data_IF_216647699275
#
_entry.id   IF_216647699275
#
_cell.length_a   1.000
_cell.length_b   1.000
_cell.length_c   1.000
_cell.angle_alpha   90.00
_cell.angle_beta   90.00
_cell.angle_gamma   90.00
#
_symmetry.space_group_name_H-M   'P 1'
#
loop_
_entity.id
_entity.type
_entity.pdbx_description
1 polymer ?
#
# COMPACT_ATOMS: atom_id res chain seq x y z
N UNK A 1 -7.95 6.29 6.43
CA UNK A 1 -7.34 5.66 6.90
C UNK A 1 -6.65 4.57 6.08
N UNK A 2 -5.82 4.60 5.69
CA UNK A 2 -4.69 3.95 4.58
C UNK A 2 -3.60 3.23 5.29
N UNK A 3 -3.57 1.74 4.47
CA UNK A 3 -3.47 0.74 5.05
C UNK A 3 -1.92 0.21 4.43
N UNK A 4 -0.95 -0.28 5.28
CA UNK A 4 -0.11 -1.11 4.75
C UNK A 4 0.48 -1.82 3.15
N UNK A 5 1.04 -2.32 2.29
CA UNK A 5 1.36 -2.74 1.75
C UNK A 5 1.34 -4.28 1.97
N UNK A 6 0.52 -4.77 0.67
CA UNK A 6 0.04 -6.23 1.00
C UNK A 6 -1.04 -6.43 2.08
N UNK A 7 -1.52 -5.24 2.10
CA UNK A 7 -3.10 -5.08 3.21
C UNK A 7 -4.14 -4.52 2.36
N UNK A 8 -5.35 -4.77 3.25
CA UNK A 8 -6.12 -3.83 2.45
C UNK A 8 -7.20 -3.67 3.60
N UNK A 9 -7.63 -1.99 3.38
CA UNK A 9 -8.71 -1.45 4.10
C UNK A 9 -9.60 -2.04 5.47
N UNK A 10 -10.01 -3.10 4.87
CA UNK A 10 -10.66 -4.05 6.27
C UNK A 10 -10.06 -4.62 7.10
N UNK A 11 -8.77 -4.52 7.18
CA UNK A 11 -7.55 -4.77 8.41
C UNK A 11 -7.56 -3.59 9.45
N UNK A 12 -8.36 -2.54 9.42
CA UNK A 12 -8.82 -1.79 10.68
C UNK A 12 -10.18 -2.02 11.28
N UNK A 13 -10.70 -3.15 11.08
CA UNK A 13 -12.02 -3.68 10.98
C UNK A 13 -11.96 -4.10 12.82
N UNK A 14 -11.05 -3.61 13.78
CA UNK A 14 -11.02 -3.49 15.37
C UNK A 14 -11.30 -2.15 15.62
N UNK A 15 -10.21 -1.65 14.77
CA UNK A 15 -9.86 -0.04 15.37
C UNK A 15 -10.99 0.92 14.60
N UNK A 16 -11.72 0.80 13.26
CA UNK A 16 -12.61 1.51 13.17
C UNK A 16 -13.59 1.64 13.70
N UNK A 17 -14.53 0.65 14.33
CA UNK A 17 -15.66 0.54 15.18
C UNK A 17 -15.53 1.58 16.23
N UNK A 18 -13.81 1.50 17.15
CA UNK A 18 -13.57 2.05 18.09
C UNK A 18 -13.74 3.13 17.88
N UNK A 19 -13.11 3.40 17.01
CA UNK A 19 -13.44 5.30 16.56
C UNK A 19 -14.53 6.08 15.92
N UNK A 20 -15.42 5.22 15.54
CA UNK A 20 -16.44 5.47 15.38
C UNK A 20 -17.47 5.44 16.56
N UNK A 21 -17.22 4.74 17.19
CA UNK A 21 -17.86 4.48 18.66
C UNK A 21 -17.48 6.28 19.30
N UNK A 22 -16.05 6.88 19.44
CA UNK A 22 -15.67 7.69 19.97
C UNK A 22 -16.55 9.21 19.38
N UNK A 23 -17.55 8.91 18.43
CA UNK A 23 -18.03 10.39 17.46
C UNK A 23 -17.47 10.76 16.22
N UNK A 24 -16.63 9.56 16.04
CA UNK A 24 -16.01 10.41 14.18
C UNK A 24 -16.17 9.14 13.11
N UNK A 25 -16.69 9.87 12.02
CA UNK A 25 -17.11 9.41 10.81
C UNK A 25 -15.56 8.91 10.21
N UNK A 26 -15.25 7.46 9.74
CA UNK A 26 -14.03 6.60 9.80
C UNK A 26 -14.78 6.19 8.26
N UNK A 27 -13.19 6.93 7.65
CA UNK A 27 -13.47 6.26 6.31
C UNK A 27 -12.10 5.57 6.05
N UNK A 28 -12.13 4.38 5.08
CA UNK A 28 -10.90 3.31 5.06
C UNK A 28 -11.25 3.06 3.95
N UNK A 29 -9.91 3.17 3.07
CA UNK A 29 -10.32 2.76 1.41
C UNK A 29 -9.07 1.81 1.02
N UNK A 30 -9.31 0.47 0.30
CA UNK A 30 -8.45 -0.30 -0.38
C UNK A 30 -7.24 0.85 -1.43
N UNK A 31 -6.17 0.76 -1.71
CA UNK A 31 -5.12 0.69 -2.57
C UNK A 31 -5.29 0.47 -3.78
N UNK A 32 -4.70 0.69 -4.87
CA UNK A 32 -4.80 0.02 -5.86
C UNK A 32 -4.14 -0.93 -5.79
N UNK A 33 -4.88 -2.22 -6.85
CA UNK A 33 -4.45 -3.60 -6.53
C UNK A 33 -4.28 -4.53 -5.05
N UNK A 34 -5.30 -4.03 -4.59
CA UNK A 34 -5.33 -4.27 -3.05
C UNK A 34 -7.26 -4.42 -3.37
N UNK A 35 -7.85 -5.05 -1.93
CA UNK A 35 -8.78 -5.30 -1.91
C UNK A 35 -9.86 -5.64 -3.28
N UNK A 36 -10.99 -4.52 -3.08
CA UNK A 36 -11.79 -4.05 -3.75
C UNK A 36 -11.69 -3.28 -4.76
N UNK A 37 -10.04 -2.18 -4.71
CA UNK A 37 -10.25 -1.32 -5.85
C UNK A 37 -9.35 -1.93 -6.53
N UNK A 38 -9.25 -1.49 -8.29
CA UNK A 38 -8.88 -1.82 -9.10
C UNK A 38 -7.61 -2.30 -9.36
N UNK A 39 -7.21 -3.00 -10.14
CA UNK A 39 -5.59 -3.50 -10.42
C UNK A 39 -5.43 -2.26 -11.35
N UNK A 40 -4.02 -2.23 -11.61
CA UNK A 40 -3.39 -0.89 -12.00
C UNK A 40 -2.30 -1.34 -12.96
N UNK A 41 -1.74 -0.62 -14.77
CA UNK A 41 -1.22 -0.88 -15.15
C UNK A 41 0.65 -0.57 -14.31
N UNK A 42 0.26 0.27 -13.90
CA UNK A 42 1.87 0.47 -12.52
C UNK A 42 1.58 0.98 -11.19
N UNK A 43 2.48 0.69 -10.55
CA UNK A 43 2.18 0.37 -8.78
C UNK A 43 3.56 1.48 -8.73
N UNK A 44 3.58 2.40 -8.83
CA UNK A 44 4.72 3.47 -8.57
C UNK A 44 4.28 4.17 -6.76
N UNK A 45 5.21 5.01 -6.60
CA UNK A 45 4.94 5.58 -5.05
C UNK A 45 3.86 6.91 -5.65
N UNK A 46 4.63 7.55 -6.62
CA UNK A 46 3.86 8.48 -7.00
C UNK A 46 2.50 8.80 -7.40
N UNK A 47 2.43 7.47 -7.73
CA UNK A 47 0.66 7.09 -8.35
C UNK A 47 -0.09 6.80 -7.49
N UNK A 48 0.41 5.64 -6.17
CA UNK A 48 -0.32 5.71 -4.87
C UNK A 48 -0.58 6.90 -4.32
N UNK A 49 0.41 7.68 -3.95
CA UNK A 49 0.19 9.09 -3.75
C UNK A 49 -0.43 9.95 -4.03
N UNK A 50 -0.88 10.21 -5.42
CA UNK A 50 -1.83 10.74 -6.10
C UNK A 50 -3.22 10.06 -5.92
N UNK A 51 -3.51 9.25 -5.88
CA UNK A 51 -4.62 7.79 -5.87
C UNK A 51 -4.66 8.42 -3.94
N UNK A 52 -4.46 8.23 -3.08
CA UNK A 52 -4.74 8.97 -1.56
C UNK A 52 -5.31 9.80 -1.93
N UNK A 53 -4.54 11.53 -2.43
CA UNK A 53 -5.11 12.56 -2.84
C UNK A 53 -6.51 12.83 -2.99
N UNK A 54 -6.92 11.92 -4.59
CA UNK A 54 -7.71 11.99 -5.11
C UNK A 54 -8.89 11.44 -3.71
N UNK A 55 -8.41 10.68 -3.56
CA UNK A 55 -9.61 10.10 -2.13
C UNK A 55 -9.99 10.62 -1.10
N UNK A 56 -8.58 11.36 -0.66
CA UNK A 56 -9.48 12.49 0.08
C UNK A 56 -9.88 13.39 0.25
N UNK A 57 -9.58 13.62 -1.46
CA UNK A 57 -10.47 15.30 -1.40
C UNK A 57 -11.95 15.00 -2.23
N UNK A 58 -12.45 13.77 -2.39
CA UNK A 58 -13.42 12.61 -2.55
C UNK A 58 -14.04 12.68 -1.25
N UNK A 59 -13.76 12.56 0.23
CA UNK A 59 -14.18 12.30 1.13
C UNK A 59 -14.47 14.34 2.05
N UNK A 60 -13.48 14.92 1.54
CA UNK A 60 -13.88 16.67 2.45
C UNK A 60 -13.05 17.45 1.99
N UNK A 61 -13.76 18.31 1.28
CA UNK A 61 -12.49 19.69 1.39
C UNK A 61 -11.82 20.64 2.27
N UNK A 62 -12.41 20.20 3.20
CA UNK A 62 -11.93 20.75 4.99
C UNK A 62 -10.68 19.29 5.33
N UNK A 63 -9.54 20.30 5.74
CA UNK A 63 -8.52 19.22 7.13
C UNK A 63 -9.31 18.19 7.80
N UNK A 64 -8.98 16.94 7.61
CA UNK A 64 -9.60 15.75 8.51
C UNK A 64 -8.11 15.40 9.13
N UNK A 65 -8.57 14.09 9.88
CA UNK A 65 -7.55 13.70 10.92
C UNK A 65 -7.07 12.03 9.60
N UNK A 66 -6.09 12.35 9.11
CA UNK A 66 -5.48 11.23 8.49
C UNK A 66 -4.33 10.73 9.54
N UNK A 67 -4.75 8.44 9.21
CA UNK A 67 -4.25 7.89 9.61
C UNK A 67 -3.79 6.75 8.80
N UNK A 68 -1.82 6.37 8.44
CA UNK A 68 -1.86 5.17 7.98
C UNK A 68 -1.04 3.90 8.59
N UNK A 69 -0.94 3.14 8.23
CA UNK A 69 -0.29 2.33 8.46
C UNK A 69 1.14 2.32 7.35
N UNK A 70 2.42 1.38 8.15
CA UNK A 70 3.44 1.08 6.83
C UNK A 70 3.48 2.30 6.47
N UNK A 71 3.32 1.24 4.32
CA UNK A 71 3.46 2.38 3.37
C UNK A 71 2.55 2.77 3.62
N UNK A 72 1.63 2.97 3.76
CA UNK A 72 0.56 3.81 4.09
C UNK A 72 0.16 5.08 4.24
N UNK A 73 1.22 5.17 5.77
CA UNK A 73 1.67 6.29 6.87
C UNK A 73 2.98 6.77 6.04
N UNK A 74 3.85 6.05 5.10
CA UNK A 74 5.01 6.61 4.03
C UNK A 74 4.48 7.76 3.40
N UNK A 75 3.20 7.29 2.49
CA UNK A 75 2.98 7.74 1.66
C UNK A 75 1.98 9.00 2.33
N UNK A 76 1.29 8.82 3.04
CA UNK A 76 0.93 10.02 3.96
C UNK A 76 1.85 11.04 3.90
N UNK A 77 2.71 10.83 4.55
CA UNK A 77 3.58 11.48 5.15
C UNK A 77 4.19 12.14 3.84
N UNK A 78 4.50 11.98 2.76
CA UNK A 78 5.19 12.86 1.53
C UNK A 78 3.91 12.95 1.07
N UNK A 79 2.79 13.18 0.85
CA UNK A 79 1.54 13.36 1.09
C UNK A 79 1.41 14.94 1.63
N UNK A 80 1.93 14.96 2.67
CA UNK A 80 1.80 16.02 4.15
C UNK A 80 3.14 16.93 3.91
N UNK A 81 3.90 16.41 3.58
CA UNK A 81 4.81 17.16 3.34
C UNK A 81 4.89 18.53 2.59
N UNK A 82 4.24 17.87 1.04
CA UNK A 82 3.53 18.85 0.17
C UNK A 82 2.54 19.35 0.20
N UNK A 83 1.38 18.85 1.20
CA UNK A 83 0.25 19.65 1.18
C UNK A 83 -0.38 19.25 2.54
N UNK A 84 0.50 20.11 3.76
CA UNK A 84 0.24 19.70 4.80
C UNK A 84 -1.26 20.31 5.36
N UNK A 85 -1.78 21.04 4.94
CA UNK A 85 -2.77 22.19 4.46
C UNK A 85 -4.35 20.59 4.96
N UNK A 86 -4.06 19.47 3.98
CA UNK A 86 -5.12 18.78 4.10
C UNK A 86 -5.32 18.07 5.04
N UNK A 87 -4.31 18.17 6.51
CA UNK A 87 -4.73 17.17 7.56
C UNK A 87 -4.55 18.11 8.60
N UNK A 88 -5.84 18.19 9.53
CA UNK A 88 -6.23 18.53 11.11
C UNK A 88 -4.94 18.06 11.87
N UNK A 89 -5.17 16.57 11.84
CA UNK A 89 -4.24 16.04 12.55
C UNK A 89 -3.31 14.42 11.89
N UNK A 90 -1.91 13.83 11.88
CA UNK A 90 -1.48 12.76 11.35
C UNK A 90 -1.12 11.95 12.32
N UNK A 91 -1.37 10.50 12.32
CA UNK A 91 -1.12 9.44 13.05
C UNK A 91 -0.82 8.90 11.86
N UNK A 92 0.89 8.31 12.57
CA UNK A 92 1.82 7.31 11.93
C UNK A 92 1.97 5.79 12.56
N UNK A 93 1.41 5.03 11.78
CA UNK A 93 1.64 3.50 12.93
C UNK A 93 2.96 3.13 11.72
N UNK A 94 3.77 3.13 12.55
CA UNK A 94 5.09 2.56 11.83
C UNK A 94 5.11 2.78 10.13
N UNK A 95 4.97 3.69 9.50
CA UNK A 95 5.09 4.32 8.15
C UNK A 95 6.46 5.35 8.11
N UNK A 96 7.30 4.94 8.94
CA UNK A 96 8.66 5.90 8.87
C UNK A 96 9.63 5.45 7.45
N UNK A 97 10.18 6.73 6.84
CA UNK A 97 10.95 6.54 5.81
C UNK A 97 11.69 5.82 6.46
N UNK A 98 11.85 4.45 5.80
CA UNK A 98 13.39 3.99 5.49
C UNK A 98 14.61 4.97 5.80
N UNK A 99 15.48 4.21 6.82
CA UNK A 99 16.82 4.86 6.73
C UNK A 99 18.03 4.00 5.79
N UNK A 100 17.16 3.63 4.67
CA UNK A 100 18.35 3.93 3.47
C UNK A 100 18.96 4.86 2.82
N UNK A 101 19.86 5.58 3.36
CA UNK A 101 20.84 5.71 2.94
C UNK A 101 21.49 5.32 1.16
N UNK A 102 20.85 6.35 0.04
CA UNK A 102 20.89 6.00 -0.81
C UNK A 102 22.41 6.40 -0.98
N UNK A 103 22.95 5.19 -1.86
CA UNK A 103 24.21 5.16 -2.10
C UNK A 103 24.73 6.71 -2.63
N UNK A 104 25.52 7.44 -2.45
CA UNK A 104 26.01 8.54 -3.22
C UNK A 104 26.44 8.21 -4.69
N UNK A 105 25.51 8.18 -5.45
CA UNK A 105 25.58 7.92 -7.16
C UNK A 105 25.37 8.75 -7.76
N UNK A 106 26.38 9.01 -8.62
CA UNK A 106 26.46 10.21 -9.73
C UNK A 106 25.21 9.79 -11.15
N UNK A 107 24.54 11.30 -11.48
CA UNK A 107 23.32 11.09 -12.30
C UNK A 107 23.70 10.10 -13.34
N UNK A 108 24.42 9.87 -14.14
CA UNK A 108 24.58 8.94 -15.16
C UNK A 108 24.26 7.51 -14.08
N UNK A 109 24.79 6.72 -13.47
CA UNK A 109 24.77 5.78 -12.60
C UNK A 109 23.29 5.35 -12.58
N UNK A 110 22.92 7.06 -11.50
CA UNK A 110 21.47 6.93 -11.19
C UNK A 110 20.27 6.37 -12.73
N UNK A 111 20.86 7.59 -13.57
CA UNK A 111 20.09 7.02 -14.77
C UNK A 111 20.27 5.40 -15.58
N UNK A 112 21.09 5.00 -15.32
CA UNK A 112 21.42 4.04 -15.57
C UNK A 112 20.59 2.44 -14.92
N UNK A 113 20.69 2.84 -13.01
CA UNK A 113 20.12 2.12 -12.88
C UNK A 113 18.68 2.43 -12.88
N UNK A 114 18.16 3.53 -13.10
CA UNK A 114 16.58 3.87 -13.38
C UNK A 114 15.92 3.02 -14.82
N UNK A 115 17.15 3.37 -15.64
CA UNK A 115 16.65 2.08 -17.02
C UNK A 115 16.21 0.55 -16.72
N UNK A 116 17.39 0.39 -15.55
CA UNK A 116 17.74 -1.17 -16.04
C UNK A 116 16.63 -1.42 -14.51
N UNK A 117 16.36 -0.78 -13.68
CA UNK A 117 15.13 -1.13 -12.88
C UNK A 117 13.92 -1.11 -13.74
N UNK A 118 13.57 0.30 -14.35
CA UNK A 118 12.71 0.14 -15.23
C UNK A 118 12.00 -1.20 -16.58
N UNK A 119 13.16 -1.88 -17.04
CA UNK A 119 13.22 -2.72 -18.05
C UNK A 119 13.06 -3.99 -17.40
N UNK A 120 13.35 -3.64 -15.55
CA UNK A 120 12.91 -5.53 -15.37
C UNK A 120 11.52 -5.49 -15.12
N UNK A 121 11.21 -4.11 -14.35
CA UNK A 121 9.42 -3.66 -14.42
C UNK A 121 8.73 -3.97 -14.90
N UNK A 122 8.53 -3.66 -16.50
CA UNK A 122 8.43 -4.03 -17.65
C UNK A 122 8.47 -5.51 -17.65
N UNK A 123 9.43 -5.83 -17.96
CA UNK A 123 9.45 -7.61 -18.45
C UNK A 123 8.93 -8.44 -17.53
N UNK A 124 9.28 -8.21 -15.90
CA UNK A 124 8.32 -8.74 -14.60
C UNK A 124 6.56 -8.44 -15.33
N UNK A 125 6.27 -7.23 -15.28
CA UNK A 125 4.77 -6.96 -15.57
C UNK A 125 4.62 -8.06 -16.52
N UNK A 126 5.06 -8.46 -17.59
CA UNK A 126 4.77 -8.84 -19.11
C UNK A 126 4.65 -10.73 -18.77
N UNK A 127 5.54 -10.99 -17.84
CA UNK A 127 5.68 -12.17 -17.22
C UNK A 127 4.28 -12.52 -16.63
N UNK A 128 4.10 -11.89 -16.12
CA UNK A 128 3.11 -11.87 -14.96
C UNK A 128 1.65 -11.15 -15.15
N UNK A 129 1.18 -10.71 -16.58
CA UNK A 129 0.44 -10.32 -16.82
C UNK A 129 -1.11 -11.01 -16.57
N UNK A 130 -0.56 -12.51 -17.20
CA UNK A 130 -1.64 -13.44 -17.37
C UNK A 130 -1.76 -14.55 -15.99
N UNK A 131 -0.95 -13.71 -14.48
CA UNK A 131 -1.17 -14.75 -13.24
C UNK A 131 -2.49 -14.50 -12.72
N UNK A 132 -3.02 -15.16 -12.23
CA UNK A 132 -3.95 -15.66 -10.86
C UNK A 132 -3.26 -16.38 -9.95
N UNK A 133 -3.91 -16.02 -8.88
CA UNK A 133 -3.50 -15.85 -7.26
C UNK A 133 -3.82 -17.33 -7.39
N UNK A 134 -2.90 -18.26 -6.64
CA UNK A 134 -3.33 -19.66 -6.68
C UNK A 134 -4.42 -19.80 -5.58
N UNK A 135 -5.85 -20.41 -5.74
CA UNK A 135 -6.97 -20.79 -4.86
C UNK A 135 -6.33 -21.08 -3.77
N UNK A 136 -7.19 -21.08 -2.19
CA UNK A 136 -7.11 -22.50 -1.45
C UNK A 136 -8.68 -22.21 -0.81
N UNK A 137 -8.40 -23.07 0.59
CA UNK A 137 -9.25 -23.05 1.59
C UNK A 137 -9.17 -21.65 2.29
N UNK A 138 -10.28 -21.49 3.19
CA UNK A 138 -9.98 -20.11 4.21
C UNK A 138 -8.67 -20.32 5.46
N UNK A 139 -8.60 -21.66 5.50
CA UNK A 139 -7.73 -22.05 6.36
C UNK A 139 -6.28 -21.89 6.01
N UNK A 140 -5.90 -22.63 4.63
CA UNK A 140 -4.94 -22.49 3.95
C UNK A 140 -4.34 -21.64 3.70
N UNK A 141 -5.36 -19.94 2.93
CA UNK A 141 -4.96 -18.75 3.17
C UNK A 141 -4.56 -18.26 4.25
N UNK A 142 -5.04 -18.98 5.23
CA UNK A 142 -5.08 -17.92 6.57
C UNK A 142 -3.65 -18.58 7.38
N UNK A 143 -3.32 -19.69 7.02
CA UNK A 143 -1.73 -20.41 6.79
C UNK A 143 -1.15 -19.99 6.28
N UNK A 144 -0.52 -19.51 5.12
CA UNK A 144 0.23 -19.04 3.91
C UNK A 144 0.62 -17.79 4.50
N UNK A 145 -0.70 -16.88 5.39
CA UNK A 145 -0.47 -15.46 5.68
C UNK A 145 0.66 -15.39 6.89
N UNK A 146 0.09 -16.43 8.08
CA UNK A 146 0.50 -16.58 8.95
C UNK A 146 2.23 -16.17 9.07
N UNK A 147 3.21 -16.73 8.47
CA UNK A 147 4.76 -16.36 8.20
C UNK A 147 4.93 -14.86 8.21
N UNK A 148 3.95 -14.40 7.62
CA UNK A 148 4.32 -12.73 7.95
C UNK A 148 3.57 -12.06 8.70
N UNK A 149 2.79 -12.56 9.48
CA UNK A 149 2.09 -12.12 10.27
C UNK A 149 2.11 -12.98 12.06
N UNK A 150 3.25 -13.25 12.41
CA UNK A 150 3.16 -14.19 13.27
C UNK A 150 2.74 -14.00 14.84
N UNK A 151 2.16 -13.25 14.72
CA UNK A 151 1.70 -12.45 16.05
C UNK A 151 -0.06 -12.08 16.17
N UNK A 152 -0.56 -12.64 14.67
CA UNK A 152 -2.14 -12.27 15.16
C UNK A 152 -2.45 -14.16 14.91
N UNK A 153 -3.62 -13.68 15.47
CA UNK A 153 -4.51 -15.32 15.85
C UNK A 153 -4.67 -15.80 14.82
N UNK A 154 -5.00 -17.26 14.22
CA UNK A 154 -5.62 -17.96 13.26
C UNK A 154 -6.37 -17.38 12.88
N UNK A 155 -7.42 -17.23 13.85
CA UNK A 155 -9.21 -16.72 13.73
C UNK A 155 -9.48 -15.31 13.18
N UNK A 156 -8.48 -14.65 13.72
CA UNK A 156 -7.76 -13.28 12.75
C UNK A 156 -7.48 -13.05 11.43
N UNK A 157 -6.52 -14.36 10.97
CA UNK A 157 -6.34 -14.48 9.29
C UNK A 157 -7.34 -15.23 8.85
N UNK A 158 -8.40 -15.99 9.64
CA UNK A 158 -9.32 -16.34 8.80
C UNK A 158 -10.36 -15.53 8.43
N UNK A 159 -10.60 -14.79 8.97
CA UNK A 159 -11.55 -13.40 9.32
C UNK A 159 -10.71 -12.82 8.35
N UNK A 160 -9.49 -11.76 8.17
CA UNK A 160 -9.00 -11.76 6.99
C UNK A 160 -8.74 -11.76 5.77
N UNK A 161 -8.79 -13.36 5.28
CA UNK A 161 -9.16 -14.19 4.26
C UNK A 161 -10.42 -14.17 3.43
N UNK A 162 -12.10 -14.14 4.97
CA UNK A 162 -13.19 -13.60 4.35
C UNK A 162 -13.23 -12.39 3.70
N UNK A 163 -12.28 -11.44 3.87
CA UNK A 163 -12.80 -9.92 3.56
C UNK A 163 -12.04 -9.59 2.63
N UNK A 164 -10.68 -10.21 2.34
CA UNK A 164 -9.49 -9.47 1.45
C UNK A 164 -9.25 -10.81 0.46
N UNK A 165 -9.74 -11.82 0.22
CA UNK A 165 -10.11 -12.58 -0.79
C UNK A 165 -11.63 -12.47 -1.00
N UNK A 166 -11.32 -13.39 -2.33
CA UNK A 166 -12.87 -13.76 -3.29
C UNK A 166 -12.70 -14.71 -3.32
N UNK A 167 -13.85 -15.82 -3.55
CA UNK A 167 -14.34 -17.03 -3.76
C UNK A 167 -14.64 -17.35 -5.22
N UNK A 168 -14.30 -18.12 -5.49
CA UNK A 168 -14.76 -18.68 -7.37
C UNK A 168 -14.93 -20.47 -7.25
N UNK A 169 -15.06 -20.80 -8.43
CA UNK A 169 -15.49 -22.22 -8.42
C UNK A 169 -14.42 -23.48 -8.18
N UNK A 170 -13.18 -22.75 -7.89
CA UNK A 170 -11.96 -22.97 -7.40
C UNK A 170 -11.44 -23.09 -6.27
N UNK A 171 -12.11 -22.25 -5.49
CA UNK A 171 -11.57 -21.93 -4.36
C UNK A 171 -11.37 -19.99 -3.49
N UNK A 172 -10.91 -20.13 -2.64
CA UNK A 172 -10.73 -18.78 -2.20
C UNK A 172 -9.31 -18.13 -3.05
N UNK A 173 -9.22 -16.67 -2.94
CA UNK A 173 -8.14 -16.24 -3.86
C UNK A 173 -8.23 -14.93 -2.94
N UNK A 174 -6.41 -14.18 -2.69
CA UNK A 174 -6.57 -12.92 -2.30
C UNK A 174 -6.69 -12.16 -3.47
N UNK A 175 -7.42 -10.87 -3.21
CA UNK A 175 -8.02 -9.65 -4.29
C UNK A 175 -6.39 -8.91 -4.64
N UNK A 176 -5.37 -9.24 -3.92
CA UNK A 176 -4.40 -8.34 -4.22
C UNK A 176 -3.77 -8.80 -5.57
N UNK A 177 -3.49 -7.55 -6.75
CA UNK A 177 -2.94 -8.05 -7.97
C UNK A 177 -1.59 -8.87 -8.14
N UNK A 178 -1.36 -10.46 -8.46
CA UNK A 178 -0.51 -10.74 -8.66
C UNK A 178 0.95 -11.07 -8.95
N UNK A 179 0.86 -9.30 -9.78
CA UNK A 179 2.11 -8.42 -10.15
C UNK A 179 2.68 -7.69 -9.04
N UNK A 180 2.30 -7.64 -8.14
CA UNK A 180 2.61 -7.21 -6.60
C UNK A 180 3.91 -7.75 -5.94
N UNK A 181 4.59 -7.38 -6.00
CA UNK A 181 5.98 -8.12 -5.50
C UNK A 181 6.49 -7.24 -4.29
N UNK A 182 7.39 -7.98 -3.11
CA UNK A 182 7.90 -7.35 -1.84
C UNK A 182 9.55 -7.15 -2.82
N UNK A 183 9.83 -5.82 -2.56
CA UNK A 183 11.24 -5.72 -3.15
C UNK A 183 12.05 -6.04 -4.86
N UNK A 184 11.43 -4.64 -5.39
CA UNK A 184 11.72 -4.56 -6.85
C UNK A 184 11.37 -3.54 -7.22
N UNK A 185 11.38 -2.74 -8.59
CA UNK A 185 11.26 -1.26 -8.90
C UNK A 185 9.85 -1.00 -8.90
N UNK A 186 9.10 -0.55 -7.90
CA UNK A 186 7.59 -0.17 -7.63
C UNK A 186 7.83 0.31 -6.06
N UNK A 187 6.62 -0.37 -5.03
CA UNK A 187 5.86 0.71 -4.46
C UNK A 187 6.94 0.60 -3.23
N UNK A 188 8.01 0.36 -3.05
CA UNK A 188 8.71 0.71 -1.63
C UNK A 188 10.28 1.08 -1.65
N UNK A 189 10.35 2.26 -2.61
CA UNK A 189 11.60 2.90 -2.65
C UNK A 189 11.39 4.49 -2.24
N UNK A 190 11.49 4.85 -0.51
CA UNK A 190 11.72 6.11 -0.55
C UNK A 190 12.99 7.01 -1.18
N UNK A 191 14.11 6.58 -1.33
CA UNK A 191 14.54 7.17 -2.34
C UNK A 191 14.58 8.02 -3.60
N UNK A 192 13.04 7.72 -3.99
CA UNK A 192 12.48 8.46 -5.17
C UNK A 192 11.78 9.66 -4.38
N UNK A 193 11.12 9.70 -3.38
CA UNK A 193 10.79 10.62 -2.95
C UNK A 193 11.19 11.11 -2.47
N UNK A 194 12.29 11.31 -1.85
CA UNK A 194 13.55 12.34 -1.19
C UNK A 194 14.27 12.89 -2.55
N UNK A 195 14.66 12.51 -3.79
CA UNK A 195 14.85 13.28 -4.73
C UNK A 195 13.99 14.27 -5.05
N UNK A 196 12.69 14.74 -4.84
CA UNK A 196 12.22 15.36 -5.35
C UNK A 196 12.49 17.21 -4.19
N UNK A 197 13.24 16.34 -3.13
CA UNK A 197 14.02 17.85 -2.91
C UNK A 197 14.95 18.57 -3.22
N UNK A 198 15.80 17.47 -3.77
CA UNK A 198 17.32 18.12 -4.66
C UNK A 198 17.00 18.93 -5.77
N UNK A 199 15.58 18.80 -6.16
CA UNK A 199 15.18 19.48 -7.72
C UNK A 199 14.33 21.51 -7.61
N UNK A 200 14.38 21.70 -6.13
CA UNK A 200 13.74 22.63 -5.80
C UNK A 200 15.27 23.85 -5.17
N UNK A 201 16.56 23.35 -5.45
CA UNK A 201 17.66 24.15 -5.28
C UNK A 201 18.35 24.31 -6.80
#
# INVERSE_FOLDING_TARGET
MVHGGFDFSRTFDVFAPMIADAGWRVVAWDARGHGDSDHAHLYGWAADVRDHLAAIQSISSEPIVLLGHSKGGGQLLDLLDGRPSLARAFVNLDGLPSQFSSPDVNDRERRRMRRADLASGLDRRRRRAELTRRPDTIEGLAERRQPMNPRLSREWLEYLVTVGARHDDEGWRWKIDPVLHLGGFGPWRPGWSLDHLAALE
#
